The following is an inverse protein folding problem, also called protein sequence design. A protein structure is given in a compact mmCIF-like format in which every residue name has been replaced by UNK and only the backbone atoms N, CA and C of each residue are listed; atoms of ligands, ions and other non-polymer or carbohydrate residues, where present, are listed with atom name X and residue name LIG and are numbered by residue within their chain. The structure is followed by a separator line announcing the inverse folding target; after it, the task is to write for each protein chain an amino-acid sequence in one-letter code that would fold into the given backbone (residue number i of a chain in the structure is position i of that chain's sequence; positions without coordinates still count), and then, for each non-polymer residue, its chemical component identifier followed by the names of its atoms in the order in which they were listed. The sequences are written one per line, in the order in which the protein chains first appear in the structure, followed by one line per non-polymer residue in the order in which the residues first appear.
data_IF_960066109046
#
_entry.id   IF_960066109046
#
_cell.length_a   1.000
_cell.length_b   1.000
_cell.length_c   1.000
_cell.angle_alpha   90.00
_cell.angle_beta   90.00
_cell.angle_gamma   90.00
#
_symmetry.space_group_name_H-M   'P 1'
#
loop_
_entity.id
_entity.type
_entity.pdbx_description
1 polymer ?
#
# COMPACT_ATOMS: atom_id res chain seq x y z
N UNK A 1 29.63 -23.63 -10.63
CA UNK A 1 29.62 -22.22 -10.26
C UNK A 1 28.10 -21.81 -9.78
N UNK A 2 27.39 -22.80 -9.48
CA UNK A 2 25.66 -21.96 -8.90
C UNK A 2 25.87 -21.34 -7.78
N UNK A 3 26.53 -22.40 -6.56
CA UNK A 3 26.32 -22.50 -5.05
C UNK A 3 27.29 -20.41 -4.71
N UNK A 4 28.63 -19.77 -6.05
CA UNK A 4 28.37 -18.56 -5.94
C UNK A 4 27.61 -17.79 -6.20
N UNK A 5 26.82 -17.59 -7.38
CA UNK A 5 25.80 -16.86 -7.25
C UNK A 5 24.77 -16.96 -6.85
N UNK A 6 24.65 -17.96 -5.57
CA UNK A 6 23.50 -17.80 -5.04
C UNK A 6 23.94 -16.93 -4.02
N UNK A 7 24.90 -17.47 -3.33
CA UNK A 7 25.81 -16.30 -2.25
C UNK A 7 25.69 -14.77 -2.38
N UNK A 8 26.33 -14.57 -3.92
CA UNK A 8 26.20 -12.87 -4.45
C UNK A 8 24.49 -12.88 -4.35
N UNK A 9 24.15 -13.15 -4.61
CA UNK A 9 22.49 -13.36 -4.35
C UNK A 9 22.30 -12.72 -3.60
N UNK A 10 22.20 -13.46 -2.32
CA UNK A 10 21.41 -12.97 -0.85
C UNK A 10 22.18 -12.21 -0.57
N UNK A 11 23.46 -11.98 -0.89
CA UNK A 11 24.18 -10.88 -0.03
C UNK A 11 24.02 -8.98 -0.35
N UNK A 12 23.59 -9.14 -2.36
CA UNK A 12 22.72 -8.33 -2.37
C UNK A 12 21.71 -7.79 -1.80
N UNK A 13 20.39 -9.38 -1.66
CA UNK A 13 19.43 -8.99 -1.32
C UNK A 13 19.35 -8.79 0.12
N UNK A 14 20.36 -8.84 0.92
CA UNK A 14 20.86 -8.44 2.06
C UNK A 14 20.66 -6.74 2.29
N UNK A 15 22.15 -6.54 1.53
CA UNK A 15 22.15 -4.85 1.43
C UNK A 15 20.91 -4.34 0.83
N UNK A 16 20.52 -4.64 -0.12
CA UNK A 16 18.94 -4.08 -0.78
C UNK A 16 17.71 -3.89 0.76
N UNK A 17 17.78 -5.06 1.24
CA UNK A 17 16.87 -5.02 2.12
C UNK A 17 17.06 -3.87 3.68
N UNK A 18 18.07 -4.02 3.83
CA UNK A 18 18.91 -3.39 4.93
C UNK A 18 18.68 -1.64 4.76
N UNK A 19 18.99 -1.21 2.91
CA UNK A 19 19.17 0.19 2.48
C UNK A 19 17.70 0.58 2.96
N UNK A 20 16.42 -0.63 2.01
CA UNK A 20 14.84 0.01 2.30
C UNK A 20 14.77 0.39 4.13
N UNK A 21 15.22 -0.41 4.70
CA UNK A 21 14.70 -0.12 6.21
C UNK A 21 15.39 0.52 6.79
N UNK A 22 16.44 1.61 6.37
CA UNK A 22 17.00 2.23 6.74
C UNK A 22 16.24 3.76 5.91
N UNK A 23 16.02 3.34 4.85
CA UNK A 23 14.79 4.70 3.93
C UNK A 23 13.72 4.84 4.79
N UNK A 24 13.13 3.77 5.14
CA UNK A 24 11.69 3.91 5.99
C UNK A 24 11.78 4.28 7.29
N UNK A 25 13.09 4.30 7.82
CA UNK A 25 13.52 4.92 9.63
C UNK A 25 13.58 6.15 9.22
N UNK A 26 13.91 6.61 7.71
CA UNK A 26 14.31 8.42 7.55
C UNK A 26 12.84 9.46 7.38
N UNK A 27 12.53 8.15 6.62
CA UNK A 27 10.57 8.70 6.24
C UNK A 27 9.92 8.62 7.68
N UNK A 28 9.45 7.49 8.04
CA UNK A 28 9.18 7.58 10.30
C UNK A 28 9.35 8.87 10.65
N UNK A 29 10.66 9.28 10.58
CA UNK A 29 11.37 10.65 11.01
C UNK A 29 11.19 11.60 10.22
N UNK A 30 10.99 12.07 9.58
CA UNK A 30 10.09 13.42 8.87
C UNK A 30 8.72 13.20 8.65
N UNK A 31 7.66 12.09 8.86
CA UNK A 31 6.71 12.31 9.23
C UNK A 31 6.19 12.51 10.64
N UNK A 32 6.95 12.45 11.60
CA UNK A 32 6.77 12.51 12.72
C UNK A 32 7.18 13.98 13.18
N UNK A 33 8.65 14.45 12.48
CA UNK A 33 9.04 16.23 12.64
C UNK A 33 8.00 17.07 11.68
N UNK A 34 8.09 16.81 10.38
CA UNK A 34 7.25 17.64 9.37
C UNK A 34 5.40 17.02 9.06
N UNK A 35 5.05 16.99 9.90
CA UNK A 35 3.17 16.09 9.77
C UNK A 35 2.67 17.41 8.86
N UNK A 36 2.57 18.65 8.80
CA UNK A 36 2.51 19.74 7.82
C UNK A 36 2.73 19.94 6.54
N UNK A 37 4.42 19.43 6.39
CA UNK A 37 4.76 19.44 4.81
C UNK A 37 4.06 18.89 3.82
N UNK A 38 3.65 19.61 3.06
CA UNK A 38 3.44 18.84 1.27
C UNK A 38 4.46 17.84 1.22
N UNK A 39 6.18 18.19 1.14
CA UNK A 39 7.43 17.23 1.04
C UNK A 39 6.87 15.81 1.52
N UNK A 40 6.34 16.01 2.56
CA UNK A 40 6.71 14.84 3.43
C UNK A 40 5.40 13.73 3.18
N UNK A 41 4.30 14.37 2.30
CA UNK A 41 3.50 13.76 1.39
C UNK A 41 3.88 13.19 0.14
N UNK A 42 5.18 13.92 -0.14
CA UNK A 42 5.64 13.80 -1.94
C UNK A 42 6.85 12.52 -1.19
N UNK A 43 7.39 12.43 -1.07
CA UNK A 43 8.62 11.53 -0.17
C UNK A 43 7.19 10.44 -0.32
N UNK A 44 6.28 10.13 0.37
CA UNK A 44 5.75 9.05 0.72
C UNK A 44 5.34 8.25 -0.47
N UNK A 45 4.57 9.09 -1.39
CA UNK A 45 4.32 8.85 -2.71
C UNK A 45 5.51 8.35 -3.60
N UNK A 46 6.71 8.92 -3.94
CA UNK A 46 7.53 8.68 -4.38
C UNK A 46 8.64 7.75 -3.91
N UNK A 47 8.44 6.78 -2.20
CA UNK A 47 8.83 5.75 -2.24
C UNK A 47 8.37 4.81 -1.49
N UNK A 48 7.22 5.07 -1.77
CA UNK A 48 5.99 3.62 -1.48
C UNK A 48 6.27 2.03 -2.18
N UNK A 49 6.63 2.24 -3.65
CA UNK A 49 7.05 1.33 -3.95
C UNK A 49 8.05 0.35 -3.67
N UNK A 50 9.09 0.91 -2.81
CA UNK A 50 10.23 0.32 -2.66
C UNK A 50 10.01 -0.65 -0.93
N UNK A 51 8.61 -0.49 -0.16
CA UNK A 51 7.97 -0.88 1.19
C UNK A 51 6.83 -1.82 0.64
N UNK A 52 5.96 -1.56 -0.20
CA UNK A 52 5.02 -2.19 -0.61
C UNK A 52 4.19 -2.61 0.53
N UNK A 53 4.02 -1.79 1.66
CA UNK A 53 3.38 -2.07 2.73
C UNK A 53 2.23 -0.46 3.38
N UNK A 54 0.78 -1.10 2.62
CA UNK A 54 -0.44 -0.44 2.47
C UNK A 54 -0.69 0.14 3.55
N UNK A 55 -0.22 -0.73 4.71
CA UNK A 55 -0.85 -0.02 6.47
C UNK A 55 0.28 0.61 6.60
N UNK A 56 1.51 0.32 6.85
CA UNK A 56 2.23 1.39 6.90
C UNK A 56 2.02 2.68 6.23
N UNK A 57 1.62 2.59 5.24
CA UNK A 57 1.48 4.01 4.28
C UNK A 57 0.75 4.34 4.53
N UNK A 58 -0.60 4.08 5.15
CA UNK A 58 -2.20 4.40 5.59
C UNK A 58 -1.84 4.77 6.90
N UNK A 59 -1.16 4.24 7.72
CA UNK A 59 -1.17 5.14 9.07
C UNK A 59 -0.04 5.83 9.28
N UNK A 60 0.72 6.08 8.40
CA UNK A 60 1.96 7.49 8.14
C UNK A 60 0.94 8.60 7.90
N UNK A 61 -0.37 8.43 6.80
CA UNK A 61 -0.86 9.57 5.94
C UNK A 61 -1.74 9.70 6.88
N UNK A 62 -2.36 9.01 7.94
CA UNK A 62 -3.40 9.46 8.93
C UNK A 62 -3.05 10.22 9.98
N UNK A 63 -1.50 10.55 10.39
CA UNK A 63 -0.57 10.85 11.15
C UNK A 63 -0.48 12.09 10.69
N UNK A 64 -0.52 12.81 9.17
CA UNK A 64 -0.32 13.92 8.63
C UNK A 64 -1.75 14.99 9.15
N UNK A 65 -0.93 16.36 9.26
CA UNK A 65 -1.75 17.67 9.19
C UNK A 65 -2.72 17.92 8.10
N UNK A 66 -3.75 18.70 8.21
CA UNK A 66 -4.40 18.83 6.97
C UNK A 66 -3.38 19.26 6.15
N UNK A 67 -2.81 20.68 5.60
CA UNK A 67 -1.85 21.34 5.08
C UNK A 67 -0.94 19.84 3.99
N UNK A 68 -0.38 19.21 4.41
CA UNK A 68 0.46 17.72 3.78
C UNK A 68 -0.87 17.03 3.34
N UNK A 69 -1.93 16.50 4.01
CA UNK A 69 -3.30 15.64 3.37
C UNK A 69 -3.96 16.44 2.36
N UNK A 70 -3.93 17.94 1.86
CA UNK A 70 -4.66 18.18 0.95
C UNK A 70 -3.67 18.86 -0.01
N UNK A 71 -2.62 18.41 0.00
CA UNK A 71 -1.79 19.17 -0.82
C UNK A 71 -1.66 17.43 -2.34
N UNK A 72 -1.17 18.42 -3.55
CA UNK A 72 -1.43 17.63 -4.22
C UNK A 72 -0.99 15.99 -4.54
N UNK A 73 0.39 16.15 -3.76
CA UNK A 73 1.01 14.67 -3.14
C UNK A 73 0.46 14.09 -2.07
N UNK A 74 -0.17 14.31 -1.24
CA UNK A 74 -1.66 14.24 -0.53
C UNK A 74 -2.44 13.08 -0.89
N UNK A 75 -3.46 13.85 -2.08
CA UNK A 75 -4.61 13.35 -3.30
C UNK A 75 -3.44 11.85 -3.57
N UNK A 76 -2.67 12.42 -4.12
CA UNK A 76 -2.06 10.84 -4.55
C UNK A 76 -1.84 9.71 -3.86
N UNK A 77 -1.31 10.43 -2.67
CA UNK A 77 -1.24 8.98 -1.59
C UNK A 77 -2.75 8.47 -0.83
N UNK A 78 -3.48 9.46 -0.83
CA UNK A 78 -4.98 8.99 -0.45
C UNK A 78 -5.02 8.29 -1.60
N UNK A 79 -5.35 8.40 -3.01
CA UNK A 79 -5.68 7.35 -3.72
C UNK A 79 -5.10 6.28 -4.14
N UNK A 80 -3.48 6.05 -3.64
CA UNK A 80 -2.88 5.02 -3.60
C UNK A 80 -3.58 3.69 -1.94
N UNK A 81 -3.44 4.91 -0.83
CA UNK A 81 -4.76 3.77 -0.11
C UNK A 81 -6.08 3.57 -0.70
N UNK A 82 -6.38 4.18 -1.07
CA UNK A 82 -8.21 3.66 -1.92
C UNK A 82 -7.99 2.71 -2.16
N UNK A 83 -7.49 2.38 -3.67
CA UNK A 83 -6.96 1.59 -4.43
C UNK A 83 -6.50 0.03 -3.69
N UNK A 84 -5.61 -0.01 -2.81
CA UNK A 84 -4.99 -0.38 -2.27
C UNK A 84 -5.95 -1.21 -1.28
N UNK A 85 -6.74 -0.36 -0.57
CA UNK A 85 -7.57 -1.11 0.36
C UNK A 85 -8.93 -2.13 -0.93
N UNK A 86 -8.92 -1.95 -1.94
CA UNK A 86 -9.61 -2.75 -2.73
C UNK A 86 -9.45 -4.67 -2.49
N UNK A 87 -10.52 -5.17 -2.27
CA UNK A 87 -9.87 -6.64 -2.28
C UNK A 87 -8.95 -6.50 -0.64
N UNK A 88 -8.90 -5.86 -0.28
CA UNK A 88 -8.33 -6.54 1.47
C UNK A 88 -9.15 -6.84 2.57
N UNK A 89 -8.24 -7.80 3.10
CA UNK A 89 -9.07 -8.25 4.11
C UNK A 89 -9.86 -7.74 5.47
N UNK A 90 -11.46 -7.62 5.39
CA UNK A 90 -12.26 -6.65 5.85
C UNK A 90 -12.37 -5.21 5.04
N UNK A 91 -12.01 -5.44 3.74
CA UNK A 91 -13.14 -4.38 3.13
C UNK A 91 -14.16 -4.67 2.23
N UNK A 92 -15.06 -3.76 1.67
CA UNK A 92 -16.41 -4.18 1.24
C UNK A 92 -16.12 -4.73 -0.30
N UNK A 93 -16.26 -6.06 -0.25
CA UNK A 93 -15.82 -6.74 -1.77
C UNK A 93 -16.72 -5.76 -2.60
N UNK A 94 -16.12 -5.56 -4.15
CA UNK A 94 -16.85 -5.03 -4.63
C UNK A 94 -18.13 -5.77 -5.52
N UNK A 95 -19.20 -5.88 -5.91
CA UNK A 95 -20.11 -6.26 -6.22
C UNK A 95 -19.77 -6.94 -7.70
N UNK A 96 -19.30 -7.88 -7.75
CA UNK A 96 -19.21 -8.42 -8.69
C UNK A 96 -20.74 -9.13 -9.74
N UNK A 97 -20.91 -8.72 -11.09
CA UNK A 97 -21.50 -9.65 -11.79
C UNK A 97 -21.33 -10.79 -12.97
N UNK A 98 -21.68 -11.99 -12.45
CA UNK A 98 -21.53 -13.17 -13.78
C UNK A 98 -22.38 -13.79 -14.17
N UNK A 99 -22.90 -14.62 -14.47
CA UNK A 99 -23.05 -15.73 -15.42
C UNK A 99 -23.16 -16.42 -14.55
N UNK A 100 -24.42 -17.17 -14.13
CA UNK A 100 -23.96 -18.86 -13.85
C UNK A 100 -24.08 -19.77 -14.91
N UNK A 101 -24.00 -20.75 -14.12
CA UNK A 101 -23.73 -22.20 -15.30
C UNK A 101 -25.24 -22.01 -16.47
N UNK A 102 -26.27 -21.07 -16.26
CA UNK A 102 -26.93 -21.22 -17.00
C UNK A 102 -27.63 -19.90 -17.45
N UNK A 103 -26.69 -19.02 -17.58
CA UNK A 103 -26.80 -18.01 -18.41
C UNK A 103 -27.30 -16.59 -16.80
N UNK A 104 -27.82 -16.89 -16.16
CA UNK A 104 -28.53 -16.00 -15.39
C UNK A 104 -27.38 -15.14 -14.72
N UNK A 105 -27.71 -13.55 -14.67
CA UNK A 105 -26.55 -12.85 -13.74
C UNK A 105 -27.10 -13.14 -12.39
N UNK A 106 -25.91 -13.09 -11.61
CA UNK A 106 -25.45 -13.24 -10.14
C UNK A 106 -24.90 -12.26 -9.43
N UNK A 107 -25.17 -11.84 -8.81
CA UNK A 107 -24.20 -10.88 -7.98
C UNK A 107 -23.88 -11.16 -6.43
N UNK A 108 -22.12 -10.63 -6.28
CA UNK A 108 -21.85 -10.68 -4.90
C UNK A 108 -22.95 -10.87 -3.89
N UNK A 109 -23.85 -9.76 -3.89
CA UNK A 109 -24.84 -9.37 -2.98
C UNK A 109 -25.90 -10.46 -3.09
N UNK A 110 -25.94 -11.15 -4.01
CA UNK A 110 -26.99 -12.32 -3.95
C UNK A 110 -26.69 -13.65 -3.33
N UNK A 111 -25.43 -13.38 -2.45
CA UNK A 111 -24.82 -15.04 -1.66
C UNK A 111 -24.65 -14.50 -0.46
N UNK A 112 -24.76 -12.89 0.17
CA UNK A 112 -24.92 -12.97 1.72
C UNK A 112 -25.44 -13.73 2.17
N UNK A 113 -25.30 -14.58 3.40
CA UNK A 113 -26.58 -14.82 4.06
C UNK A 113 -26.65 -16.32 3.62
N UNK A 114 -26.44 -16.66 2.53
CA UNK A 114 -26.92 -18.27 1.73
C UNK A 114 -25.07 -19.44 2.20
N UNK A 115 -25.18 -19.80 3.14
CA UNK A 115 -23.78 -20.97 3.11
C UNK A 115 -23.53 -21.55 1.92
N UNK A 116 -22.44 -21.13 1.03
CA UNK A 116 -21.59 -21.60 -0.54
C UNK A 116 -20.59 -22.47 0.62
#
# INVERSE_FOLDING_TARGET
NSATNEKLRDSLMAAYTATNAAMQQLIDGLVSQEPASPVTTFVLAATYGFFNDMAWLEKSFESLKAPARQSASGQQVNAMIQDGKIGAVGSKAIDFTQADTSGKMVSLSSFKGKYV
#
